data_IF_463757080236
#
_entry.id   IF_463757080236
#
_cell.length_a   1.000
_cell.length_b   1.000
_cell.length_c   1.000
_cell.angle_alpha   90.00
_cell.angle_beta   90.00
_cell.angle_gamma   90.00
#
_symmetry.space_group_name_H-M   'P 1'
#
loop_
_entity.id
_entity.type
_entity.pdbx_description
1 polymer ?
#
# COMPACT_ATOMS: atom_id res chain seq x y z
N UNK A 1 -8.41 11.70 6.99
CA UNK A 1 -7.69 12.29 6.28
C UNK A 1 -6.58 11.54 5.22
N UNK A 2 -5.77 12.09 4.06
CA UNK A 2 -4.87 11.17 4.06
C UNK A 2 -3.48 11.54 4.51
N UNK A 3 -2.63 10.31 4.99
CA UNK A 3 -1.49 10.47 5.79
C UNK A 3 0.00 10.80 4.46
N UNK A 4 0.76 11.36 5.22
CA UNK A 4 1.87 11.87 4.39
C UNK A 4 2.52 10.19 4.09
N UNK A 5 2.50 9.80 5.06
CA UNK A 5 3.32 8.21 4.70
C UNK A 5 3.01 7.79 3.19
N UNK A 6 1.35 7.19 2.73
CA UNK A 6 0.78 7.52 1.62
C UNK A 6 1.24 8.16 0.57
N UNK A 7 1.71 9.29 0.50
CA UNK A 7 2.18 10.52 -0.30
C UNK A 7 3.49 10.06 -0.31
N UNK A 8 4.14 9.68 0.50
CA UNK A 8 5.83 9.04 0.12
C UNK A 8 5.96 7.74 -0.79
N UNK A 9 4.89 6.85 0.02
CA UNK A 9 4.70 5.46 -0.87
C UNK A 9 4.00 5.73 -2.35
N UNK A 10 3.44 6.68 -2.73
CA UNK A 10 3.05 7.31 -3.92
C UNK A 10 4.65 7.39 -4.48
N UNK A 11 5.45 8.21 -4.51
CA UNK A 11 6.53 8.56 -5.03
C UNK A 11 7.26 7.06 -5.04
N UNK A 12 7.53 6.49 -4.44
CA UNK A 12 8.16 5.07 -4.46
C UNK A 12 7.90 4.33 -5.65
N UNK A 13 6.12 4.50 -5.60
CA UNK A 13 5.62 3.61 -6.61
C UNK A 13 5.64 3.67 -8.19
N UNK A 14 5.72 5.28 -7.83
CA UNK A 14 6.15 6.11 -9.61
C UNK A 14 7.31 5.60 -10.12
N UNK A 15 8.47 5.09 -9.15
CA UNK A 15 9.74 4.53 -9.30
C UNK A 15 9.69 3.34 -10.23
N UNK A 16 8.75 2.16 -9.62
CA UNK A 16 8.48 1.06 -10.17
C UNK A 16 7.41 1.03 -11.04
N UNK A 17 6.49 2.20 -11.69
CA UNK A 17 6.00 2.43 -12.65
C UNK A 17 5.00 3.12 -12.80
N UNK A 18 4.03 3.34 -13.74
CA UNK A 18 3.75 4.48 -14.69
C UNK A 18 2.14 4.62 -13.96
N UNK A 19 1.46 3.10 -14.43
CA UNK A 19 -0.03 3.23 -13.86
C UNK A 19 -0.24 3.03 -12.31
N UNK A 20 -0.28 3.87 -11.48
CA UNK A 20 -0.43 3.77 -9.83
C UNK A 20 -2.24 4.19 -9.72
N UNK A 21 -2.68 2.82 -8.52
CA UNK A 21 -3.65 2.61 -8.68
C UNK A 21 -3.63 2.63 -6.69
N UNK A 22 -4.03 3.70 -6.43
CA UNK A 22 -4.18 3.71 -4.89
C UNK A 22 -5.32 3.47 -4.36
N UNK A 23 -5.56 2.48 -2.87
CA UNK A 23 -6.55 1.14 -2.30
C UNK A 23 -6.58 2.56 -1.15
N UNK A 24 -8.12 2.62 -0.96
CA UNK A 24 -8.40 3.37 -0.08
C UNK A 24 -9.20 2.39 0.78
N UNK A 25 -9.54 1.64 1.79
CA UNK A 25 -9.87 0.59 2.68
C UNK A 25 -10.30 1.21 3.63
N UNK A 26 -11.59 1.31 4.08
CA UNK A 26 -12.26 1.77 5.88
C UNK A 26 -13.74 1.35 5.31
N UNK A 27 -14.13 2.63 6.60
CA UNK A 27 -15.35 2.61 7.05
C UNK A 27 -15.78 4.61 6.62
N UNK A 28 -16.64 4.48 5.96
CA UNK A 28 -16.82 5.89 5.19
C UNK A 28 -15.66 6.92 4.89
N UNK A 29 -15.29 6.57 4.41
CA UNK A 29 -13.06 6.43 3.39
C UNK A 29 -13.80 7.34 2.42
N UNK A 30 -14.92 8.00 2.19
CA UNK A 30 -15.02 8.71 0.89
C UNK A 30 -14.20 9.97 0.88
N UNK A 31 -14.18 11.16 1.65
CA UNK A 31 -13.79 11.78 1.76
C UNK A 31 -12.02 11.62 1.52
N UNK A 32 -11.81 10.50 1.97
CA UNK A 32 -10.05 10.09 2.09
C UNK A 32 -9.76 9.98 0.70
N UNK A 33 -11.04 9.16 -0.14
CA UNK A 33 -10.66 8.48 -1.37
C UNK A 33 -10.93 9.58 -2.11
N UNK A 34 -11.64 10.69 -2.17
CA UNK A 34 -11.82 12.13 -2.97
C UNK A 34 -10.29 12.71 -2.94
N UNK A 35 -9.71 12.89 -1.30
CA UNK A 35 -8.53 13.35 -1.17
C UNK A 35 -7.22 12.95 -1.85
N UNK A 36 -7.61 11.54 -2.16
CA UNK A 36 -6.08 10.61 -3.07
C UNK A 36 -6.00 10.47 -4.32
N UNK A 37 -7.70 11.02 -4.54
CA UNK A 37 -7.87 10.97 -6.22
C UNK A 37 -6.65 12.19 -6.89
N UNK A 38 -6.72 13.27 -5.77
CA UNK A 38 -6.06 14.67 -6.32
C UNK A 38 -4.18 14.95 -6.16
N UNK A 39 -4.21 13.46 -6.00
CA UNK A 39 -2.79 13.04 -5.88
C UNK A 39 -1.68 13.04 -6.63
N UNK A 40 -1.03 14.10 -7.37
CA UNK A 40 0.07 13.52 -8.50
C UNK A 40 0.59 12.26 -8.50
N UNK A 41 0.89 11.60 -9.70
CA UNK A 41 0.91 10.52 -10.63
C UNK A 41 -0.10 9.34 -10.12
N UNK A 42 -0.80 9.54 -9.61
CA UNK A 42 -2.42 8.25 -9.39
C UNK A 42 -3.25 8.74 -10.04
N UNK A 43 -3.47 7.36 -11.04
CA UNK A 43 -4.52 7.31 -11.79
C UNK A 43 -5.73 6.67 -12.11
N UNK A 44 -6.17 6.14 -10.70
CA UNK A 44 -7.26 5.79 -10.56
C UNK A 44 -7.15 5.77 -8.89
N UNK A 45 -7.64 5.86 -8.02
CA UNK A 45 -8.72 5.33 -6.42
C UNK A 45 -9.46 4.49 -6.98
N UNK A 46 -8.68 3.11 -5.83
CA UNK A 46 -10.11 1.87 -5.64
C UNK A 46 -10.38 2.27 -4.18
N UNK A 47 -11.64 2.12 -3.96
CA UNK A 47 -11.89 2.37 -2.70
C UNK A 47 -13.12 1.11 -2.56
N UNK A 48 -12.56 0.74 -1.40
CA UNK A 48 -13.23 -0.53 -0.54
C UNK A 48 -13.80 0.09 1.00
N UNK A 49 -15.67 0.86 0.95
CA UNK A 49 -15.84 1.30 2.29
C UNK A 49 -17.12 0.06 2.72
N UNK A 50 -16.92 -0.17 4.01
CA UNK A 50 -17.74 -1.37 4.63
C UNK A 50 -17.40 -1.14 6.18
N UNK A 51 -18.21 -1.79 6.62
CA UNK A 51 -17.99 -1.74 8.02
C UNK A 51 -17.11 -3.02 8.75
N UNK A 52 -16.64 -3.61 7.73
CA UNK A 52 -15.43 -5.00 7.90
C UNK A 52 -13.99 -4.34 8.15
N UNK A 53 -14.07 -2.81 7.27
CA UNK A 53 -13.13 -2.65 7.41
C UNK A 53 -12.96 -1.12 7.93
N UNK A 54 -13.89 -1.14 8.56
CA UNK A 54 -14.04 0.27 10.12
C UNK A 54 -12.77 0.59 11.07
N UNK A 55 -12.02 -0.46 11.54
CA UNK A 55 -11.14 -0.49 12.10
C UNK A 55 -9.42 -1.07 11.54
N UNK A 56 -9.70 -0.85 10.01
CA UNK A 56 -8.31 -1.53 9.47
C UNK A 56 -7.75 -2.67 10.10
N UNK A 57 -8.31 -3.78 10.48
CA UNK A 57 -7.77 -4.91 10.99
C UNK A 57 -7.22 -5.76 10.02
N UNK A 58 -5.86 -6.12 10.21
CA UNK A 58 -4.90 -6.33 8.76
C UNK A 58 -5.25 -7.90 8.43
N UNK A 59 -6.16 -8.46 8.71
CA UNK A 59 -6.56 -9.91 8.29
C UNK A 59 -7.69 -9.41 7.20
N UNK A 60 -8.83 -8.39 7.25
CA UNK A 60 -9.50 -7.96 6.48
C UNK A 60 -8.92 -6.84 5.60
N UNK A 61 -7.70 -5.98 5.82
CA UNK A 61 -6.89 -5.26 4.88
C UNK A 61 -6.33 -6.47 3.57
N UNK A 62 -5.76 -6.93 4.36
CA UNK A 62 -4.52 -8.09 3.40
C UNK A 62 -6.06 -8.72 2.64
N UNK A 63 -7.10 -9.10 2.77
CA UNK A 63 -8.07 -10.03 2.33
C UNK A 63 -8.11 -8.53 1.42
N UNK A 64 -8.83 -7.47 1.34
CA UNK A 64 -9.26 -6.65 0.84
C UNK A 64 -8.14 -6.58 -0.56
N UNK A 65 -6.98 -6.39 -0.30
CA UNK A 65 -5.64 -6.22 -1.17
C UNK A 65 -5.88 -7.66 -2.13
N UNK A 66 -6.08 -8.99 -1.83
CA UNK A 66 -5.89 -10.21 -2.17
C UNK A 66 -7.14 -9.97 -3.46
N UNK A 67 -7.81 -9.53 -3.22
CA UNK A 67 -8.86 -9.93 -4.52
C UNK A 67 -8.54 -8.91 -5.80
N UNK A 68 -7.81 -8.08 -5.46
CA UNK A 68 -7.67 -7.22 -6.79
C UNK A 68 -5.87 -7.10 -7.16
N UNK A 69 -5.27 -7.97 -6.31
CA UNK A 69 -4.02 -8.35 -6.12
C UNK A 69 -3.08 -8.93 -7.93
N UNK A 70 -4.14 -9.16 -7.75
CA UNK A 70 -3.31 -10.45 -9.87
C UNK A 70 -3.90 -9.16 -10.47
N UNK A 71 -4.18 -8.11 -10.56
CA UNK A 71 -4.13 -7.20 -12.24
C UNK A 71 -2.77 -6.57 -11.98
N UNK A 72 -1.82 -6.26 -10.78
CA UNK A 72 -0.83 -5.57 -10.02
C UNK A 72 0.25 -6.34 -10.57
N UNK A 73 1.61 -5.65 -10.19
CA UNK A 73 2.78 -6.52 -10.77
C UNK A 73 3.38 -5.84 -9.02
N UNK A 74 3.14 -4.74 -8.87
CA UNK A 74 3.69 -4.12 -7.50
C UNK A 74 2.51 -4.14 -6.33
N UNK A 75 2.86 -4.38 -5.38
CA UNK A 75 1.93 -3.99 -4.12
C UNK A 75 3.16 -3.18 -3.41
N UNK A 76 2.55 -1.89 -2.81
CA UNK A 76 2.93 -1.11 -1.60
C UNK A 76 2.76 -0.33 -0.91
N UNK A 77 2.95 -0.37 0.37
CA UNK A 77 2.99 0.29 1.26
C UNK A 77 3.40 0.70 2.53
N UNK A 78 3.29 1.88 3.23
CA UNK A 78 4.39 2.34 4.09
C UNK A 78 5.00 1.65 5.04
N UNK A 79 6.17 1.47 5.53
CA UNK A 79 6.28 0.80 6.39
C UNK A 79 6.28 1.39 7.93
N UNK A 80 4.99 1.42 8.10
CA UNK A 80 4.03 1.67 9.29
C UNK A 80 3.94 0.60 10.09
N UNK A 81 3.20 0.62 11.39
CA UNK A 81 2.91 -0.44 12.07
C UNK A 81 1.59 -0.90 11.49
N UNK A 82 1.14 -0.48 10.87
CA UNK A 82 -0.75 -1.18 9.61
C UNK A 82 0.35 -2.07 8.43
N UNK A 83 1.59 -0.92 7.97
CA UNK A 83 1.53 -1.90 6.48
C UNK A 83 2.88 -3.20 7.19
N UNK A 84 3.07 -3.12 8.05
CA UNK A 84 4.15 -4.19 8.76
C UNK A 84 3.14 -5.32 9.04
N UNK A 85 2.31 -5.18 9.63
CA UNK A 85 1.27 -5.95 9.93
C UNK A 85 0.39 -6.98 8.80
N UNK A 86 -0.10 -6.35 7.71
CA UNK A 86 -0.92 -6.44 6.11
C UNK A 86 0.37 -6.98 5.70
N UNK A 87 1.45 -6.78 4.89
CA UNK A 87 1.84 -6.79 4.05
C UNK A 87 2.91 -8.12 3.87
N UNK A 88 3.29 -8.96 4.99
CA UNK A 88 3.44 -10.22 5.55
C UNK A 88 2.59 -11.19 4.68
N UNK A 89 1.56 -10.66 5.18
CA UNK A 89 0.04 -11.65 4.92
C UNK A 89 -0.16 -11.79 3.68
N UNK A 90 -0.06 -10.63 3.08
CA UNK A 90 -0.49 -10.32 1.62
C UNK A 90 0.48 -11.24 0.90
N UNK A 91 1.90 -11.00 1.15
CA UNK A 91 2.74 -12.01 0.36
C UNK A 91 3.16 -13.30 0.72
N UNK A 92 2.59 -13.93 1.85
CA UNK A 92 2.15 -15.32 2.13
C UNK A 92 0.98 -16.15 1.47
N UNK A 93 -0.36 -15.05 1.20
CA UNK A 93 -0.91 -15.50 0.57
C UNK A 93 -0.91 -15.55 -0.57
N UNK A 94 0.02 -14.73 -1.55
CA UNK A 94 0.53 -15.04 -2.82
C UNK A 94 1.47 -15.86 -3.00
N UNK A 95 2.20 -16.27 -2.21
CA UNK A 95 3.51 -17.39 -2.44
C UNK A 95 4.69 -16.87 -2.77
N UNK A 96 4.96 -15.36 -2.26
CA UNK A 96 6.05 -14.48 -3.07
C UNK A 96 7.00 -13.51 -1.95
N UNK A 97 7.75 -13.70 -1.42
CA UNK A 97 8.86 -12.92 -1.03
C UNK A 97 8.40 -11.50 -0.50
N UNK A 98 8.39 -11.30 0.80
CA UNK A 98 7.92 -9.27 0.99
C UNK A 98 9.89 -8.87 0.77
N UNK A 99 9.67 -7.45 0.19
CA UNK A 99 10.94 -6.80 0.40
C UNK A 99 10.51 -5.50 1.47
N UNK A 100 11.00 -5.90 2.43
CA UNK A 100 10.54 -4.76 3.48
C UNK A 100 11.35 -3.54 4.02
N UNK A 101 10.95 -2.49 4.57
CA UNK A 101 11.72 -0.97 4.67
C UNK A 101 12.50 -0.84 3.44
N UNK A 102 12.16 -0.90 2.16
CA UNK A 102 12.96 -0.45 1.05
C UNK A 102 13.36 1.40 1.20
N UNK A 103 14.45 1.52 0.97
CA UNK A 103 14.71 2.76 1.10
C UNK A 103 15.34 3.65 -0.94
N UNK A 104 15.31 2.08 -1.57
CA UNK A 104 15.45 2.77 -2.90
C UNK A 104 15.07 1.67 -4.01
N UNK A 105 14.76 2.85 -4.89
CA UNK A 105 14.14 1.88 -6.22
C UNK A 105 14.91 1.98 -7.16
N UNK A 106 15.62 1.10 -7.69
CA UNK A 106 16.91 1.29 -8.43
C UNK A 106 16.14 0.75 -9.87
N UNK A 107 15.44 -0.24 -9.83
CA UNK A 107 14.57 -0.14 -11.16
C UNK A 107 13.52 -1.37 -10.75
N UNK A 108 12.53 -1.82 -11.74
CA UNK A 108 11.21 -1.96 -10.93
C UNK A 108 11.24 -3.75 -10.81
N UNK A 109 12.52 -4.03 -10.21
CA UNK A 109 12.77 -5.62 -10.10
C UNK A 109 13.60 -5.18 -8.93
N UNK A 110 14.33 -4.12 -8.96
CA UNK A 110 15.36 -4.47 -8.19
C UNK A 110 15.34 -3.22 -6.95
N UNK A 111 16.12 -3.46 -5.96
CA UNK A 111 15.43 -2.38 -4.25
C UNK A 111 16.77 -2.30 -3.74
N UNK A 112 17.49 -1.31 -2.45
CA UNK A 112 17.78 -1.69 -1.87
C UNK A 112 17.10 -1.56 -0.27
N UNK A 113 17.56 -2.63 0.76
CA UNK A 113 17.24 -1.77 1.99
C UNK A 113 18.64 -2.26 3.03
N UNK A 114 18.32 -1.36 4.42
CA UNK A 114 19.55 -1.11 4.93
C UNK A 114 18.75 -3.07 5.85
N UNK A 115 20.00 -3.51 6.54
CA UNK A 115 20.06 -4.60 7.28
C UNK A 115 21.41 -4.61 8.19
N UNK A 116 21.07 -5.36 9.16
CA UNK A 116 22.10 -5.37 10.19
C UNK A 116 22.10 -3.96 10.82
N UNK A 117 20.50 -3.61 11.95
CA UNK A 117 20.62 -2.34 12.27
C UNK A 117 20.89 -1.30 11.83
N UNK A 118 20.70 -1.12 10.07
CA UNK A 118 21.50 0.07 9.17
C UNK A 118 22.88 -0.16 9.19
N UNK A 119 23.40 -0.53 9.83
CA UNK A 119 25.30 -0.67 9.35
C UNK A 119 25.63 -1.10 7.82
N UNK A 120 24.41 -1.74 7.51
CA UNK A 120 25.10 -2.48 5.67
C UNK A 120 23.42 -1.86 4.91
N UNK A 121 23.67 -1.60 3.82
CA UNK A 121 22.96 -1.82 2.42
C UNK A 121 22.64 -2.95 1.67
N UNK A 122 21.43 -3.91 1.36
CA UNK A 122 21.23 -5.13 1.10
C UNK A 122 20.27 -4.39 -0.44
N UNK A 123 21.01 -4.80 -1.92
CA UNK A 123 20.40 -4.79 -3.21
C UNK A 123 19.69 -6.06 -3.04
N UNK A 124 18.32 -6.13 -3.64
CA UNK A 124 17.32 -7.23 -3.54
C UNK A 124 16.61 -6.85 -4.27
N UNK A 125 17.07 -8.49 -5.91
CA UNK A 125 16.48 -8.72 -6.93
C UNK A 125 15.37 -9.33 -6.75
N UNK A 126 14.02 -8.87 -7.38
CA UNK A 126 12.77 -10.47 -7.73
C UNK A 126 12.47 -10.39 -8.75
N UNK A 127 12.08 -11.86 -8.81
CA UNK A 127 11.74 -12.07 -10.08
C UNK A 127 10.23 -12.92 -9.97
N UNK A 128 9.76 -12.13 -8.77
CA UNK A 128 8.18 -12.58 -8.37
C UNK A 128 7.42 -11.98 -9.49
N UNK A 129 6.29 -12.66 -9.95
CA UNK A 129 5.47 -11.74 -10.70
C UNK A 129 5.12 -11.05 -9.95
N UNK A 130 4.39 -10.49 -8.88
CA UNK A 130 3.45 -9.97 -8.03
C UNK A 130 5.18 -9.36 -6.68
N UNK A 131 5.67 -8.20 -6.77
CA UNK A 131 6.42 -7.81 -6.11
C UNK A 131 5.50 -7.14 -4.85
N UNK A 132 5.84 -7.59 -3.51
CA UNK A 132 4.98 -7.08 -2.09
C UNK A 132 5.87 -6.61 -1.37
N UNK A 133 5.85 -5.04 -1.27
CA UNK A 133 7.07 -3.92 -0.66
C UNK A 133 6.33 -3.10 0.53
N UNK A 134 7.22 -2.86 1.15
CA UNK A 134 7.05 -1.89 2.22
C UNK A 134 8.18 -0.81 1.99
N UNK A 135 8.01 0.86 2.33
CA UNK A 135 8.92 1.75 2.10
C UNK A 135 9.15 2.48 3.30
N UNK A 136 9.95 2.58 3.35
CA UNK A 136 10.75 3.59 4.62
C UNK A 136 10.12 5.25 3.76
N UNK A 137 8.94 5.57 4.96
CA UNK A 137 8.37 7.11 4.25
C UNK A 137 9.89 8.10 4.31
N UNK A 138 10.78 7.96 5.36
CA UNK A 138 11.44 9.16 5.18
C UNK A 138 12.70 9.18 3.97
N UNK A 139 12.97 7.70 3.61
CA UNK A 139 13.55 7.61 2.02
C UNK A 139 12.93 8.09 0.84
N UNK A 140 11.42 8.32 0.56
CA UNK A 140 10.66 9.36 -0.25
C UNK A 140 10.05 10.57 -0.29
N UNK A 141 10.34 11.04 -1.47
CA UNK A 141 9.44 12.70 -0.84
C UNK A 141 8.38 12.59 -1.06
N UNK A 142 7.11 13.25 -0.36
CA UNK A 142 5.71 13.31 -0.30
C UNK A 142 5.40 13.21 -2.14
N UNK A 143 4.80 12.66 -2.32
CA UNK A 143 3.65 13.14 -3.95
C UNK A 143 3.35 14.45 -3.73
N UNK A 144 3.08 14.69 -4.43
CA UNK A 144 2.10 16.54 -5.02
C UNK A 144 0.95 16.20 -4.64
N UNK A 145 0.17 17.46 -3.84
CA UNK A 145 -1.61 17.20 -4.74
C UNK A 145 -1.62 18.06 -5.85
N UNK A 146 -2.48 17.78 -6.65
CA UNK A 146 -2.93 18.36 -7.76
C UNK A 146 -4.39 19.26 -7.39
N UNK A 147 -5.21 19.94 -8.57
CA UNK A 147 -6.53 20.04 -8.41
C UNK A 147 -7.31 19.09 -9.62
N UNK A 148 -6.52 18.58 -10.13
CA UNK A 148 -6.83 17.19 -11.26
C UNK A 148 -7.26 16.36 -10.53
N UNK A 149 -8.69 15.92 -10.37
CA UNK A 149 -8.94 14.48 -9.75
C UNK A 149 -9.12 13.41 -10.39
N UNK A 150 -8.16 11.90 -10.13
CA UNK A 150 -8.61 11.04 -10.96
C UNK A 150 -9.84 10.24 -10.74
N UNK A 151 -10.26 9.35 -11.51
CA UNK A 151 -12.09 8.65 -10.95
C UNK A 151 -11.41 7.80 -10.06
N UNK A 152 -12.42 7.70 -8.98
CA UNK A 152 -12.68 6.60 -7.78
C UNK A 152 -13.58 5.66 -8.07
N UNK A 153 -13.14 4.49 -8.09
CA UNK A 153 -13.92 3.48 -8.43
C UNK A 153 -13.99 2.23 -7.18
N UNK A 154 -15.41 2.09 -7.25
CA UNK A 154 -15.97 1.64 -5.69
C UNK A 154 -15.84 0.14 -6.29
N UNK A 155 -15.02 -0.69 -5.01
CA UNK A 155 -14.90 -1.75 -5.34
C UNK A 155 -15.64 -3.16 -4.29
N UNK A 156 -15.74 -4.07 -4.28
CA UNK A 156 -16.42 -5.07 -3.65
C UNK A 156 -15.97 -5.56 -2.02
N UNK A 157 -16.33 -4.90 -1.03
CA UNK A 157 -15.90 -5.11 0.30
C UNK A 157 -15.46 -6.06 0.96
N UNK A 158 -14.46 -6.79 1.49
CA UNK A 158 -14.58 -8.51 2.34
C UNK A 158 -15.82 -8.37 2.55
N UNK A 159 -15.85 -9.38 3.72
CA UNK A 159 -16.53 -9.66 4.69
C UNK A 159 -15.40 -9.54 5.64
N UNK A 160 -16.16 -9.47 7.10
CA UNK A 160 -15.19 -9.58 8.48
C UNK A 160 -14.95 -11.07 8.29
N UNK A 161 -13.57 -11.40 8.66
CA UNK A 161 -12.87 -12.66 8.80
C UNK A 161 -13.43 -13.21 10.10
N UNK A 162 -13.84 -12.60 11.22
CA UNK A 162 -14.12 -12.59 12.69
C UNK A 162 -12.82 -13.51 13.21
N UNK A 163 -11.37 -13.10 12.80
CA UNK A 163 -10.58 -13.98 13.57
C UNK A 163 -10.03 -12.97 14.52
N UNK A 164 -10.12 -11.68 14.31
CA UNK A 164 -9.83 -10.25 15.42
C UNK A 164 -10.70 -9.58 15.66
N UNK A 165 -10.50 -8.96 16.73
CA UNK A 165 -11.00 -7.40 17.51
C UNK A 165 -10.44 -6.52 17.52
N UNK A 166 -11.60 -5.50 17.06
CA UNK A 166 -10.99 -4.40 17.45
C UNK A 166 -10.34 -3.97 18.91
N UNK A 167 -9.19 -3.24 19.20
CA UNK A 167 -8.98 -2.84 19.61
C UNK A 167 -8.27 -1.32 20.20
N UNK A 168 -7.90 -0.95 18.89
CA UNK A 168 -7.64 0.73 19.06
C UNK A 168 -7.54 0.72 17.13
N UNK A 169 -7.91 2.48 17.42
CA UNK A 169 -8.59 2.73 15.70
C UNK A 169 -7.34 3.27 14.93
N UNK A 170 -7.51 3.02 13.76
CA UNK A 170 -6.39 3.41 12.32
C UNK A 170 -6.95 3.35 11.27
N UNK A 171 -6.41 3.85 10.17
CA UNK A 171 -6.61 3.99 9.30
C UNK A 171 -5.60 3.60 8.02
N UNK A 172 -6.15 2.59 7.41
CA UNK A 172 -4.72 1.66 6.25
C UNK A 172 -5.19 2.41 5.58
N UNK A 173 -3.65 2.46 4.81
CA UNK A 173 -3.57 2.72 2.72
C UNK A 173 -2.87 1.99 2.27
N UNK A 174 -3.74 1.47 0.88
CA UNK A 174 -2.08 0.59 0.25
C UNK A 174 -2.02 1.52 -1.32
N UNK A 175 -0.93 1.42 -1.67
CA UNK A 175 -0.90 1.61 -3.20
C UNK A 175 0.09 0.34 -3.84
N UNK A 176 -0.46 0.47 -4.82
CA UNK A 176 0.16 -0.54 -5.72
C UNK A 176 1.79 -0.23 -6.44
#
# INVERSE_FOLDING_TARGET
SLKNSTLNTVSAALLCGQDIHLLVAGCQCKSVAEEASKVSGVSKVLMADATSLEHALPENVARQILTIAAAYTHILAPATSSGKAVMPRVAACLDVGQISENTRVVSEETFERPIYAGNAIATVQSEDTIKVLTVRTTAFPPAEKSDNAVPVENIAAVADSGRSSYVSSRTDKSSR
#
